data_IF_450300449829
#
_entry.id   IF_450300449829
#
_cell.length_a   1.000
_cell.length_b   1.000
_cell.length_c   1.000
_cell.angle_alpha   90.00
_cell.angle_beta   90.00
_cell.angle_gamma   90.00
#
_symmetry.space_group_name_H-M   'P 1'
#
loop_
_entity.id
_entity.type
_entity.pdbx_description
1 polymer ?
#
# COMPACT_ATOMS: atom_id res chain seq x y z
N UNK A 1 -1.99 -31.47 -43.58
CA UNK A 1 -3.05 -30.38 -43.30
C UNK A 1 -2.62 -30.32 -41.95
N UNK A 2 -2.42 -29.07 -41.20
CA UNK A 2 -3.00 -29.22 -39.90
C UNK A 2 -4.01 -27.95 -39.78
N UNK A 3 -5.40 -28.86 -39.54
CA UNK A 3 -6.57 -27.84 -39.33
C UNK A 3 -6.33 -27.73 -37.92
N UNK A 4 -6.68 -26.51 -37.53
CA UNK A 4 -6.56 -25.92 -36.14
C UNK A 4 -5.20 -25.55 -35.55
N UNK A 5 -4.16 -25.24 -36.27
CA UNK A 5 -3.10 -24.92 -35.61
C UNK A 5 -3.22 -23.29 -35.37
N UNK A 6 -3.32 -22.57 -34.49
CA UNK A 6 -4.09 -21.43 -34.30
C UNK A 6 -2.49 -20.90 -33.30
N UNK A 7 -1.39 -20.54 -33.88
CA UNK A 7 -0.21 -20.36 -33.18
C UNK A 7 -0.57 -18.76 -32.52
N UNK A 8 0.79 -18.83 -31.15
CA UNK A 8 0.53 -17.87 -30.17
C UNK A 8 0.86 -16.69 -31.10
N UNK A 9 1.35 -16.42 -31.81
CA UNK A 9 2.28 -14.92 -32.24
C UNK A 9 0.87 -14.67 -33.35
N UNK A 10 0.01 -15.48 -33.93
CA UNK A 10 -1.07 -14.68 -34.31
C UNK A 10 -2.37 -14.42 -33.21
N UNK A 11 -2.06 -14.16 -32.09
CA UNK A 11 -2.87 -14.17 -31.15
C UNK A 11 -2.68 -12.50 -30.44
N UNK A 12 -3.19 -11.77 -30.54
CA UNK A 12 -2.84 -10.63 -30.21
C UNK A 12 -3.00 -10.05 -29.05
N UNK A 13 -3.79 -10.78 -28.45
CA UNK A 13 -3.68 -10.61 -27.19
C UNK A 13 -2.41 -11.15 -26.26
N UNK A 14 -1.68 -12.18 -26.54
CA UNK A 14 -0.42 -12.67 -26.43
C UNK A 14 0.48 -11.68 -26.56
N UNK A 15 0.31 -10.54 -27.45
CA UNK A 15 1.90 -9.68 -27.67
C UNK A 15 0.93 -8.43 -26.51
N UNK A 16 -0.17 -8.66 -26.43
CA UNK A 16 -0.47 -7.55 -24.96
C UNK A 16 0.25 -7.25 -23.75
N UNK A 17 0.96 -8.76 -23.36
CA UNK A 17 1.18 -9.12 -22.11
C UNK A 17 2.79 -8.80 -22.44
N UNK A 18 3.02 -8.92 -23.60
CA UNK A 18 4.53 -8.74 -23.53
C UNK A 18 5.23 -7.39 -24.22
N UNK A 19 4.01 -6.50 -24.14
CA UNK A 19 4.27 -4.76 -24.95
C UNK A 19 3.99 -4.42 -23.32
N UNK A 20 3.88 -4.75 -22.57
CA UNK A 20 3.58 -4.02 -20.63
C UNK A 20 4.98 -3.76 -20.51
N UNK A 21 5.39 -2.26 -20.99
CA UNK A 21 6.44 -2.16 -20.48
C UNK A 21 6.08 -1.43 -19.23
N UNK A 22 7.06 -1.55 -18.12
CA UNK A 22 7.22 -1.16 -16.62
C UNK A 22 7.52 0.35 -16.78
N UNK A 23 6.29 0.92 -16.43
CA UNK A 23 6.56 2.45 -16.27
C UNK A 23 7.34 2.97 -14.92
N UNK A 24 7.93 3.85 -15.03
CA UNK A 24 8.74 4.19 -13.95
C UNK A 24 8.25 5.78 -13.90
N UNK A 25 7.08 6.47 -12.86
CA UNK A 25 6.59 7.50 -12.38
C UNK A 25 7.53 7.99 -11.27
N UNK A 26 7.91 9.45 -11.38
CA UNK A 26 8.00 10.25 -9.94
C UNK A 26 6.63 10.27 -9.38
N UNK A 27 6.40 10.45 -7.54
CA UNK A 27 5.44 11.09 -7.26
C UNK A 27 4.70 12.28 -7.87
N UNK A 28 5.04 12.76 -8.74
CA UNK A 28 4.49 14.25 -9.24
C UNK A 28 3.83 14.09 -10.56
N UNK A 29 4.86 13.14 -11.48
CA UNK A 29 4.19 12.57 -12.92
C UNK A 29 3.05 11.54 -12.48
N UNK A 30 2.77 10.86 -11.36
CA UNK A 30 2.02 9.64 -11.04
C UNK A 30 0.19 10.47 -10.54
N UNK A 31 0.72 11.73 -10.15
CA UNK A 31 -0.70 12.48 -9.75
C UNK A 31 -1.07 12.95 -11.25
N UNK A 32 -0.91 13.11 -12.12
CA UNK A 32 -1.44 13.15 -13.82
C UNK A 32 -2.36 12.16 -14.00
N UNK A 33 -2.27 11.22 -13.67
CA UNK A 33 -3.36 9.92 -13.81
C UNK A 33 -4.38 9.71 -12.63
N UNK A 34 -4.69 10.89 -12.14
CA UNK A 34 -6.04 10.57 -10.67
C UNK A 34 -7.35 10.22 -11.76
N UNK A 35 -7.35 10.03 -12.78
CA UNK A 35 -8.73 10.25 -13.75
C UNK A 35 -9.74 11.20 -14.17
N UNK A 36 -8.74 12.45 -13.96
CA UNK A 36 -9.73 14.07 -13.88
C UNK A 36 -9.72 14.14 -16.14
N UNK A 37 -8.96 13.33 -16.29
CA UNK A 37 -8.85 13.60 -18.02
C UNK A 37 -8.98 12.09 -18.38
N UNK A 38 -10.32 11.80 -19.46
CA UNK A 38 -10.73 10.88 -19.76
C UNK A 38 -9.66 9.56 -20.38
N UNK A 39 -8.87 10.31 -21.53
CA UNK A 39 -8.18 9.74 -22.26
C UNK A 39 -6.73 8.91 -21.66
N UNK A 40 -6.61 9.18 -20.69
CA UNK A 40 -5.75 8.32 -19.80
C UNK A 40 -6.59 7.55 -18.48
N UNK A 41 -5.48 6.33 -18.25
CA UNK A 41 -5.62 5.40 -17.49
C UNK A 41 -5.58 5.93 -16.14
N UNK A 42 -5.94 5.68 -15.19
CA UNK A 42 -6.43 5.17 -13.41
C UNK A 42 -5.25 4.86 -13.02
N UNK A 43 -4.13 5.97 -11.83
CA UNK A 43 -3.10 5.04 -11.40
C UNK A 43 -3.12 4.66 -9.71
N UNK A 44 -2.69 3.90 -9.37
CA UNK A 44 -2.88 4.18 -7.89
C UNK A 44 -1.69 3.53 -7.72
N UNK A 45 -0.93 4.32 -6.28
CA UNK A 45 0.69 3.31 -6.31
C UNK A 45 -0.02 2.60 -4.66
N UNK A 46 0.46 1.61 -4.00
CA UNK A 46 0.80 0.74 -3.07
C UNK A 46 2.41 0.50 -3.04
N UNK A 47 3.21 1.33 -2.13
CA UNK A 47 4.23 1.06 -1.20
C UNK A 47 5.18 1.11 -2.35
N UNK A 48 5.40 1.90 -3.39
CA UNK A 48 6.14 2.42 -4.85
C UNK A 48 5.34 1.39 -5.78
N UNK A 49 4.84 0.43 -5.53
CA UNK A 49 4.50 -0.40 -6.85
C UNK A 49 2.82 0.58 -7.75
N UNK A 50 3.29 0.77 -8.49
CA UNK A 50 1.87 1.03 -9.87
C UNK A 50 0.88 0.08 -9.94
N UNK A 51 -0.49 0.11 -9.81
CA UNK A 51 -1.48 -0.25 -10.48
C UNK A 51 -2.05 -0.11 -11.49
N UNK A 52 -2.65 -0.53 -12.54
CA UNK A 52 -3.74 0.50 -13.26
C UNK A 52 -4.98 -0.35 -12.73
N UNK A 53 -5.54 0.64 -12.15
CA UNK A 53 -6.97 0.32 -11.88
C UNK A 53 -8.14 1.40 -12.93
N UNK A 54 -7.93 1.56 -13.62
CA UNK A 54 -8.64 2.04 -15.06
C UNK A 54 -10.12 1.37 -15.50
N UNK A 55 -10.10 -0.12 -15.06
CA UNK A 55 -11.44 -0.74 -14.86
C UNK A 55 -12.61 -0.59 -14.07
N UNK A 56 -12.17 0.27 -13.30
CA UNK A 56 -13.01 0.82 -11.60
C UNK A 56 -13.11 2.65 -11.59
N UNK A 57 -13.17 2.36 -12.72
CA UNK A 57 -13.61 4.62 -13.03
C UNK A 57 -14.53 4.85 -12.41
N UNK A 58 -15.58 4.19 -12.15
CA UNK A 58 -16.63 4.88 -11.17
C UNK A 58 -15.94 4.96 -9.26
N UNK A 59 -15.21 3.93 -9.55
CA UNK A 59 -14.59 3.74 -7.85
C UNK A 59 -13.43 5.10 -7.31
N UNK A 60 -12.51 4.95 -8.89
CA UNK A 60 -11.46 5.61 -8.35
C UNK A 60 -11.46 6.88 -9.07
N UNK A 61 -11.93 7.18 -10.29
CA UNK A 61 -12.26 8.16 -10.82
C UNK A 61 -12.88 9.68 -10.09
N UNK A 62 -13.06 10.36 -10.84
CA UNK A 62 -13.71 11.85 -10.19
C UNK A 62 -15.00 11.70 -9.48
N UNK A 63 -15.27 12.30 -8.52
CA UNK A 63 -17.06 11.29 -7.86
C UNK A 63 -17.04 10.41 -7.05
N UNK A 64 -16.10 9.30 -7.10
CA UNK A 64 -15.46 8.16 -7.19
C UNK A 64 -15.57 8.19 -5.32
N UNK A 65 -16.07 6.98 -4.57
CA UNK A 65 -15.88 6.88 -2.84
C UNK A 65 -14.09 6.30 -2.42
N UNK A 66 -13.38 6.55 -3.67
CA UNK A 66 -11.65 6.30 -3.57
C UNK A 66 -11.02 7.16 -4.46
N UNK A 67 -11.46 8.55 -5.14
CA UNK A 67 -10.70 9.23 -5.97
C UNK A 67 -9.72 9.73 -5.62
N UNK A 68 -9.64 10.08 -4.13
CA UNK A 68 -8.60 10.03 -2.99
C UNK A 68 -7.10 9.35 -3.47
N UNK A 69 -7.30 8.05 -3.80
CA UNK A 69 -6.31 7.47 -4.15
C UNK A 69 -5.77 7.42 -4.94
N UNK A 70 -6.44 8.31 -6.39
CA UNK A 70 -6.00 7.94 -7.61
C UNK A 70 -4.89 9.01 -7.80
N UNK A 71 -3.83 8.57 -8.70
CA UNK A 71 -2.66 9.35 -8.56
C UNK A 71 -1.99 9.28 -7.90
N UNK A 72 -2.03 8.31 -6.67
CA UNK A 72 -0.88 8.62 -5.27
C UNK A 72 -0.81 7.27 -4.59
N UNK A 73 0.23 7.61 -3.94
CA UNK A 73 0.78 5.83 -3.44
C UNK A 73 0.12 6.21 -1.81
N UNK A 74 -0.75 5.09 -2.07
CA UNK A 74 -2.37 5.32 -0.57
C UNK A 74 -1.68 4.20 -0.04
N UNK A 75 0.02 3.67 0.29
CA UNK A 75 0.32 2.13 1.11
C UNK A 75 0.05 2.62 2.66
N UNK A 76 0.26 4.04 3.43
CA UNK A 76 0.30 4.10 4.34
C UNK A 76 -1.41 4.06 4.66
N UNK A 77 -2.49 5.47 3.99
CA UNK A 77 -3.58 4.77 4.31
C UNK A 77 -4.31 3.73 4.45
N UNK A 78 -4.15 2.34 3.85
CA UNK A 78 -4.45 1.27 3.40
C UNK A 78 -4.09 0.54 4.60
N UNK A 79 -2.88 0.14 5.14
CA UNK A 79 -2.21 0.30 6.36
C UNK A 79 -3.34 0.83 7.80
N UNK A 80 -3.45 2.01 7.69
CA UNK A 80 -3.62 2.57 9.20
C UNK A 80 -5.32 3.31 9.28
N UNK A 81 -6.07 2.63 7.85
CA UNK A 81 -7.37 2.79 7.63
C UNK A 81 -8.28 3.94 7.56
N UNK A 82 -7.12 5.30 6.92
CA UNK A 82 -7.38 6.84 7.35
C UNK A 82 -7.34 7.00 5.93
N UNK A 83 -8.26 6.82 5.26
CA UNK A 83 -8.40 6.76 4.07
C UNK A 83 -8.22 8.40 3.39
N UNK A 84 -8.98 9.45 4.07
CA UNK A 84 -8.66 10.81 3.28
C UNK A 84 -7.22 11.51 4.42
N UNK A 85 -7.16 11.50 4.92
CA UNK A 85 -5.96 12.30 5.90
C UNK A 85 -4.29 11.33 5.69
N UNK A 86 -4.07 10.27 5.15
CA UNK A 86 -3.04 9.09 5.37
C UNK A 86 -2.96 8.73 4.24
N UNK A 87 -2.88 10.41 3.46
CA UNK A 87 -2.71 9.56 1.92
C UNK A 87 -0.86 9.76 1.26
N UNK A 88 0.12 9.40 2.68
CA UNK A 88 1.31 9.70 2.05
C UNK A 88 1.97 8.12 1.77
N UNK A 89 3.11 8.16 1.18
CA UNK A 89 3.76 6.80 0.87
C UNK A 89 5.10 6.45 2.54
N UNK A 90 4.71 7.48 3.21
CA UNK A 90 5.18 7.28 4.17
C UNK A 90 5.13 6.08 5.29
N UNK A 91 5.47 4.80 5.28
CA UNK A 91 5.36 3.74 6.40
C UNK A 91 5.94 3.88 7.84
N UNK A 92 6.99 5.09 8.28
CA UNK A 92 7.29 5.25 9.15
C UNK A 92 6.05 5.61 10.69
N UNK A 93 6.46 4.62 11.82
CA UNK A 93 5.46 5.00 12.40
C UNK A 93 3.96 4.28 12.54
N UNK A 94 4.06 3.74 11.08
CA UNK A 94 2.66 2.55 11.09
C UNK A 94 2.69 1.35 11.85
N UNK A 95 4.22 0.97 12.20
CA UNK A 95 4.39 -0.39 13.22
C UNK A 95 4.00 0.27 14.67
N UNK A 96 3.89 1.52 15.22
CA UNK A 96 3.10 1.94 16.50
C UNK A 96 1.49 1.49 16.24
N UNK A 97 0.99 1.32 15.78
CA UNK A 97 -0.54 0.84 15.25
C UNK A 97 -0.72 -0.50 15.65
N UNK A 98 0.08 -1.44 15.42
CA UNK A 98 0.12 -3.19 15.99
C UNK A 98 0.70 -3.20 17.09
N UNK A 99 1.82 -2.34 18.10
CA UNK A 99 2.04 -2.46 19.24
C UNK A 99 1.29 -1.98 19.86
N UNK A 100 0.92 -3.18 20.95
CA UNK A 100 0.23 -3.67 22.04
C UNK A 100 0.40 -2.07 23.22
N UNK A 101 -1.32 -1.68 23.62
CA UNK A 101 -0.74 -0.33 24.95
C UNK A 101 -0.93 -1.36 26.26
N UNK A 102 -0.06 -1.08 27.18
CA UNK A 102 -0.14 -1.72 28.23
C UNK A 102 -1.45 -0.68 28.81
N UNK A 103 -2.71 -1.79 29.37
CA UNK A 103 -3.44 -0.90 30.19
C UNK A 103 -3.10 -0.25 31.55
N UNK A 104 -3.23 0.19 32.21
CA UNK A 104 -2.92 1.12 33.54
C UNK A 104 -2.60 0.17 34.46
N UNK A 105 -3.87 -0.93 34.98
CA UNK A 105 -3.62 -2.46 35.69
C UNK A 105 -2.48 -2.82 35.50
N UNK A 106 -1.73 -3.08 34.16
CA UNK A 106 -0.92 -3.83 33.97
C UNK A 106 1.06 -3.42 34.03
N UNK A 107 0.37 -1.64 34.47
CA UNK A 107 1.86 -1.10 34.88
C UNK A 107 2.78 -1.70 36.22
N UNK A 108 2.38 -2.46 37.31
CA UNK A 108 2.39 -2.72 38.21
C UNK A 108 3.25 -4.07 37.84
N UNK A 109 3.19 -4.92 37.29
CA UNK A 109 3.46 -6.10 36.37
C UNK A 109 5.00 -6.30 35.96
N UNK A 110 4.90 -4.29 35.00
CA UNK A 110 6.27 -3.99 34.25
C UNK A 110 7.23 -3.19 35.37
N UNK A 111 6.55 -2.81 36.44
CA UNK A 111 7.54 -2.15 37.86
C UNK A 111 8.63 -3.45 38.14
N UNK A 112 8.02 -4.80 38.02
CA UNK A 112 8.59 -5.68 38.45
C UNK A 112 9.75 -7.02 37.37
N UNK A 113 9.63 -6.43 36.50
CA UNK A 113 10.35 -6.59 35.56
C UNK A 113 11.71 -6.13 35.44
N UNK A 114 12.89 -6.94 35.25
CA UNK A 114 14.20 -6.52 34.90
C UNK A 114 14.35 -5.76 33.39
N UNK A 115 15.32 -5.24 33.55
CA UNK A 115 15.22 -4.31 31.72
C UNK A 115 15.48 -4.97 30.77
N UNK A 116 16.52 -6.21 31.32
CA UNK A 116 16.83 -7.13 30.17
C UNK A 116 15.63 -8.10 29.65
N UNK A 117 14.34 -8.04 30.47
CA UNK A 117 13.09 -8.82 30.05
C UNK A 117 12.20 -7.87 29.20
N UNK A 118 12.31 -6.67 29.52
CA UNK A 118 11.60 -5.53 28.73
C UNK A 118 12.46 -5.39 27.45
N UNK A 119 13.32 -5.29 27.35
CA UNK A 119 14.36 -5.29 25.96
C UNK A 119 13.64 -6.61 24.93
N UNK A 120 13.97 -8.21 25.80
CA UNK A 120 13.57 -8.77 24.88
C UNK A 120 11.88 -9.09 24.42
N UNK A 121 11.45 -8.32 25.16
CA UNK A 121 9.95 -8.49 25.14
C UNK A 121 9.38 -7.00 24.14
N UNK A 122 9.93 -5.72 24.03
CA UNK A 122 9.48 -4.97 23.18
C UNK A 122 10.54 -5.14 21.69
N UNK A 123 11.66 -6.15 21.56
CA UNK A 123 12.23 -6.63 20.50
C UNK A 123 11.26 -7.63 19.37
N UNK A 124 10.42 -8.37 20.27
CA UNK A 124 9.55 -9.74 19.91
C UNK A 124 8.57 -8.58 19.11
N UNK A 125 7.79 -7.73 20.06
CA UNK A 125 6.67 -7.06 19.83
C UNK A 125 6.91 -6.18 18.81
N UNK A 126 8.30 -5.35 18.63
CA UNK A 126 8.73 -4.59 17.39
C UNK A 126 8.56 -5.66 16.01
N UNK A 127 9.24 -6.76 16.51
CA UNK A 127 9.50 -7.87 15.33
C UNK A 127 7.96 -8.02 14.66
N UNK A 128 7.36 -8.68 15.27
CA UNK A 128 5.78 -9.02 15.24
C UNK A 128 4.92 -7.77 14.59
N UNK A 129 5.18 -6.32 14.81
CA UNK A 129 4.51 -5.52 14.46
C UNK A 129 4.61 -5.35 13.08
N UNK A 130 6.08 -5.06 13.01
CA UNK A 130 6.89 -5.24 11.19
C UNK A 130 6.22 -6.08 10.56
N UNK A 131 5.78 -7.73 11.45
CA UNK A 131 5.62 -8.44 10.15
C UNK A 131 3.79 -8.21 9.56
N UNK A 132 3.49 -7.99 10.70
CA UNK A 132 1.86 -6.84 10.49
C UNK A 132 1.95 -6.26 9.81
N UNK A 133 2.48 -5.31 9.30
CA UNK A 133 2.67 -4.41 8.44
C UNK A 133 3.17 -4.54 7.11
N UNK A 134 3.44 -5.59 7.07
CA UNK A 134 4.30 -6.58 5.77
C UNK A 134 3.47 -7.45 5.09
N UNK A 135 2.62 -8.02 6.09
CA UNK A 135 1.63 -8.99 5.64
C UNK A 135 0.11 -8.33 5.50
N UNK A 136 -0.11 -6.65 6.01
CA UNK A 136 -1.26 -6.03 5.74
C UNK A 136 -1.04 -5.41 4.63
N UNK A 137 0.38 -5.10 3.66
CA UNK A 137 0.68 -4.59 2.67
C UNK A 137 0.26 -6.01 1.79
N UNK A 138 0.75 -7.21 2.07
CA UNK A 138 0.98 -8.05 0.79
C UNK A 138 -0.50 -8.43 0.98
N UNK A 139 -1.63 -8.38 1.51
CA UNK A 139 -2.80 -8.46 1.59
C UNK A 139 -3.58 -8.27 0.45
N UNK A 140 -3.61 -6.21 0.56
CA UNK A 140 -3.17 -5.25 -0.35
C UNK A 140 -3.02 -5.38 -1.91
N UNK A 141 -1.43 -5.57 -1.96
CA UNK A 141 -0.74 -6.29 -3.19
C UNK A 141 -1.62 -7.55 -3.97
N UNK A 142 -1.94 -8.82 -3.09
CA UNK A 142 -2.69 -9.43 -3.49
C UNK A 142 -3.87 -8.90 -4.41
N UNK A 143 -5.06 -8.20 -3.64
CA UNK A 143 -5.91 -7.74 -4.25
C UNK A 143 -5.63 -6.76 -5.81
N UNK A 144 -4.63 -6.15 -5.25
CA UNK A 144 -4.48 -5.08 -6.52
C UNK A 144 -3.16 -5.77 -8.31
N UNK A 145 -2.65 -7.07 -8.17
CA UNK A 145 -2.57 -7.62 -8.61
C UNK A 145 -3.40 -8.81 -9.46
N UNK A 146 -4.86 -8.38 -8.63
CA UNK A 146 -5.79 -9.06 -9.81
C UNK A 146 -5.91 -10.32 -9.26
N UNK A 147 -5.41 -10.87 -8.17
CA UNK A 147 -5.68 -12.56 -7.67
C UNK A 147 -6.59 -12.57 -6.99
N UNK A 148 -7.43 -11.25 -6.67
CA UNK A 148 -8.72 -11.40 -6.04
C UNK A 148 -9.68 -10.96 -7.27
N UNK A 149 -9.73 -11.64 -8.23
CA UNK A 149 -11.21 -11.38 -9.70
C UNK A 149 -11.08 -9.68 -10.33
N UNK A 150 -10.15 -9.10 -9.55
CA UNK A 150 -10.52 -7.42 -9.98
C UNK A 150 -9.64 -7.61 -11.28
N UNK A 151 -9.99 -6.58 -12.12
CA UNK A 151 -9.26 -6.14 -13.46
C UNK A 151 -8.20 -5.62 -12.94
N UNK A 152 -7.58 -5.18 -11.99
CA UNK A 152 -6.38 -4.71 -11.55
C UNK A 152 -4.81 -5.30 -12.44
N UNK A 153 -4.16 -4.41 -12.39
CA UNK A 153 -2.95 -4.94 -13.01
C UNK A 153 -1.71 -4.05 -12.62
N UNK A 154 -0.11 -4.54 -12.17
CA UNK A 154 0.62 -4.02 -12.16
C UNK A 154 1.29 -3.46 -13.27
N UNK A 155 1.42 -2.20 -13.41
CA UNK A 155 2.23 -1.31 -14.50
C UNK A 155 3.50 -1.01 -14.67
N UNK A 156 3.48 -0.25 -13.08
CA UNK A 156 4.99 -0.07 -12.56
C UNK A 156 5.64 0.17 -11.52
N UNK A 157 6.55 0.84 -11.17
CA UNK A 157 7.07 1.68 -10.02
C UNK A 157 7.23 2.61 -9.70
N UNK A 158 7.45 3.41 -8.79
CA UNK A 158 7.30 4.88 -8.30
C UNK A 158 8.96 5.01 -7.88
N UNK A 159 9.61 5.86 -8.59
CA UNK A 159 10.96 6.81 -8.82
C UNK A 159 10.54 7.28 -7.51
N UNK A 160 11.75 7.10 -6.52
CA UNK A 160 11.81 8.07 -5.40
C UNK A 160 13.57 7.94 -5.41
N UNK A 161 14.02 9.16 -4.95
CA UNK A 161 15.34 9.12 -4.32
C UNK A 161 16.15 7.84 -2.92
N UNK A 162 16.82 7.88 -3.18
CA UNK A 162 17.29 6.84 -1.67
C UNK A 162 16.92 7.28 -0.62
N UNK A 163 17.09 8.61 -0.31
CA UNK A 163 16.63 9.34 0.86
C UNK A 163 15.57 10.40 1.21
N UNK A 164 14.57 10.24 -0.11
CA UNK A 164 13.68 10.84 0.15
C UNK A 164 12.78 11.17 1.35
N UNK A 165 12.68 9.97 2.23
CA UNK A 165 11.88 9.68 3.79
C UNK A 165 12.71 11.05 4.46
N UNK A 166 13.60 11.64 4.16
CA UNK A 166 14.60 12.70 5.42
C UNK A 166 14.08 13.57 5.01
N UNK A 167 13.36 14.09 4.04
CA UNK A 167 13.16 15.39 3.49
C UNK A 167 11.81 15.67 3.97
N UNK A 168 11.16 15.07 4.62
CA UNK A 168 9.78 14.93 4.95
C UNK A 168 10.04 14.24 7.06
N UNK A 169 9.10 15.20 7.80
CA UNK A 169 9.16 14.66 9.07
C UNK A 169 8.14 13.61 9.12
N UNK A 170 8.37 13.25 10.35
CA UNK A 170 7.99 11.98 10.24
C UNK A 170 6.30 11.84 10.75
N UNK A 171 5.60 11.22 9.76
CA UNK A 171 3.58 11.49 10.18
C UNK A 171 3.43 11.04 11.47
N UNK A 172 2.57 11.41 11.95
CA UNK A 172 2.14 10.89 13.51
C UNK A 172 0.79 9.79 12.86
N UNK A 173 0.39 9.20 13.64
CA UNK A 173 -0.44 8.27 13.52
C UNK A 173 -2.03 8.87 12.97
N UNK A 174 -3.04 8.67 12.65
CA UNK A 174 -4.23 9.29 12.74
C UNK A 174 -5.14 8.77 13.80
N UNK A 175 -6.01 9.37 15.02
CA UNK A 175 -6.30 9.21 15.63
C UNK A 175 -7.38 7.99 15.50
N UNK A 176 -7.93 7.34 14.62
CA UNK A 176 -8.58 5.94 13.99
C UNK A 176 -7.24 4.70 14.23
N UNK A 177 -6.18 5.24 13.98
CA UNK A 177 -5.20 3.94 13.63
C UNK A 177 -4.70 4.03 15.24
N UNK A 178 -4.60 4.77 15.83
CA UNK A 178 -4.51 5.25 17.16
C UNK A 178 -5.56 4.11 18.11
N UNK A 179 -6.82 4.27 18.07
CA UNK A 179 -7.69 3.69 18.53
C UNK A 179 -7.67 2.09 18.30
N UNK A 180 -7.32 1.74 16.92
CA UNK A 180 -7.09 0.37 16.76
C UNK A 180 -6.21 -0.64 17.46
N UNK A 181 -4.99 0.37 18.26
CA UNK A 181 -3.90 -0.36 18.80
C UNK A 181 -4.68 -1.26 19.89
N UNK A 182 -3.95 -2.83 19.46
CA UNK A 182 -4.20 -3.46 20.44
C UNK A 182 -4.07 -3.22 21.81
N UNK A 183 -5.24 -3.95 22.87
CA UNK A 183 -4.61 -3.82 24.25
C UNK A 183 -4.52 -5.08 24.52
N UNK A 184 -3.10 -5.53 25.42
CA UNK A 184 -2.90 -6.66 26.36
C UNK A 184 -3.91 -6.69 27.01
#
# INVERSE_FOLDING_TARGET
MTWGYNPWWTRAHEWKGLLVCNIYLTDDELRGYDGTDPSKPIYLALNGTIYDVSSARMTYGPGGSYAFFAGRDAARAFLTGCFRTDTTPDLRGVTRMYMPIDPDVAREKFAKMTRGEIKIRNERELREARKAVRDGLEHWHVLFRGDKGKKYRKVGEVKREKDWLKKFEKPELCEQAEKQRPVR
#
